data_IF_994251620988
#
_entry.id   IF_994251620988
#
_cell.length_a   1.000
_cell.length_b   1.000
_cell.length_c   1.000
_cell.angle_alpha   90.00
_cell.angle_beta   90.00
_cell.angle_gamma   90.00
#
_symmetry.space_group_name_H-M   'P 1'
#
loop_
_entity.id
_entity.type
_entity.pdbx_description
1 polymer ?
#
# COMPACT_ATOMS: atom_id res chain seq x y z
N UNK A 1 5.52 -17.13 -3.86
CA UNK A 1 4.70 -15.88 -3.74
C UNK A 1 5.32 -14.46 -2.76
N UNK A 2 5.31 -13.24 -2.21
CA UNK A 2 6.06 -12.14 -2.42
C UNK A 2 5.41 -11.99 -0.64
N UNK A 3 5.89 -11.34 0.52
CA UNK A 3 4.79 -10.70 1.26
C UNK A 3 6.06 -9.51 1.84
N UNK A 4 4.81 -8.40 1.97
CA UNK A 4 5.11 -7.26 2.50
C UNK A 4 4.34 -6.50 3.12
N UNK A 5 4.76 -5.55 4.06
CA UNK A 5 3.96 -5.07 4.76
C UNK A 5 3.56 -3.13 4.75
N UNK A 6 2.31 -3.00 4.88
CA UNK A 6 1.88 -1.24 4.50
C UNK A 6 2.32 -1.04 5.79
N UNK A 7 2.75 0.39 5.46
CA UNK A 7 2.92 1.33 6.86
C UNK A 7 1.84 2.60 6.28
N UNK A 8 0.82 2.38 7.35
CA UNK A 8 -0.30 3.64 7.12
C UNK A 8 0.38 4.98 8.33
N UNK A 9 1.16 3.87 9.07
CA UNK A 9 1.72 5.11 10.68
C UNK A 9 0.10 5.48 11.40
N UNK A 10 -0.85 4.43 11.69
CA UNK A 10 -1.71 4.79 11.95
C UNK A 10 -2.14 4.77 13.27
N UNK A 11 -2.29 6.24 14.17
CA UNK A 11 -1.96 6.10 15.78
C UNK A 11 -3.48 5.45 16.45
N UNK A 12 -3.05 5.42 17.58
CA UNK A 12 -5.11 4.84 18.35
C UNK A 12 -5.46 6.41 19.04
N UNK A 13 -4.76 7.33 19.12
CA UNK A 13 -5.26 8.26 18.87
C UNK A 13 -4.30 9.63 18.51
N UNK A 14 -4.63 10.90 18.68
CA UNK A 14 -4.31 12.32 17.61
C UNK A 14 -3.18 13.14 18.42
N UNK A 15 -3.04 12.23 19.69
CA UNK A 15 -1.67 12.97 20.59
C UNK A 15 -0.29 12.68 19.84
N UNK A 16 -0.01 13.72 20.51
CA UNK A 16 1.72 13.85 20.20
C UNK A 16 2.43 12.61 20.70
N UNK A 17 2.38 12.39 21.56
CA UNK A 17 2.67 11.04 22.05
C UNK A 17 2.54 9.61 21.44
N UNK A 18 1.02 9.47 20.73
CA UNK A 18 0.50 8.18 20.16
C UNK A 18 0.85 8.35 19.23
N UNK A 19 1.40 10.26 18.27
CA UNK A 19 2.20 9.70 16.87
C UNK A 19 3.64 9.50 17.23
N UNK A 20 4.02 10.18 18.05
CA UNK A 20 5.30 9.40 18.22
C UNK A 20 5.58 7.90 18.23
N UNK A 21 5.14 7.38 19.74
CA UNK A 21 5.03 5.79 19.60
C UNK A 21 4.68 5.02 18.32
N UNK A 22 3.51 5.37 17.46
CA UNK A 22 3.47 4.91 15.96
C UNK A 22 4.32 4.96 15.50
N UNK A 23 5.38 6.36 14.99
CA UNK A 23 6.11 5.91 14.06
C UNK A 23 7.86 5.18 15.19
N UNK A 24 7.98 5.28 16.04
CA UNK A 24 8.63 4.42 16.24
C UNK A 24 8.81 2.58 16.15
N UNK A 25 7.24 2.69 16.23
CA UNK A 25 6.85 1.19 16.41
C UNK A 25 7.12 0.83 15.24
N UNK A 26 6.66 1.57 13.68
CA UNK A 26 6.75 1.27 12.53
C UNK A 26 7.91 1.63 11.99
N UNK A 27 9.01 2.10 12.57
CA UNK A 27 10.53 1.85 12.26
C UNK A 27 11.39 0.27 12.92
N UNK A 28 10.85 0.39 14.01
CA UNK A 28 10.73 -1.01 14.68
C UNK A 28 10.23 -2.77 13.75
N UNK A 29 9.42 -2.39 13.96
CA UNK A 29 8.21 -3.37 12.57
C UNK A 29 9.04 -3.64 11.06
N UNK A 30 9.57 -2.19 10.55
CA UNK A 30 10.50 -2.37 9.63
C UNK A 30 12.06 -3.04 9.45
N UNK A 31 12.51 -2.72 10.57
CA UNK A 31 13.78 -3.40 11.03
C UNK A 31 13.77 -4.87 10.84
N UNK A 32 12.67 -4.94 11.81
CA UNK A 32 12.59 -6.63 12.17
C UNK A 32 11.75 -7.39 10.65
N UNK A 33 11.39 -7.28 10.01
CA UNK A 33 10.90 -7.38 9.06
C UNK A 33 11.90 -7.65 7.83
N UNK A 34 12.60 -6.49 7.79
CA UNK A 34 14.13 -6.90 7.21
C UNK A 34 14.88 -8.24 8.01
N UNK A 35 15.00 -8.12 8.74
CA UNK A 35 15.55 -9.54 9.95
C UNK A 35 15.12 -10.99 9.44
N UNK A 36 13.65 -10.80 9.00
CA UNK A 36 13.14 -11.94 8.60
C UNK A 36 12.51 -12.34 7.41
N UNK A 37 12.81 -11.81 6.76
CA UNK A 37 13.15 -11.92 5.00
C UNK A 37 11.39 -11.18 4.42
N UNK A 38 11.00 -10.73 4.86
CA UNK A 38 9.81 -9.60 4.24
C UNK A 38 10.63 -9.36 3.11
N UNK A 39 9.79 -8.75 1.55
CA UNK A 39 10.06 -8.58 0.75
C UNK A 39 9.85 -7.02 0.48
N UNK A 40 9.11 -6.33 0.96
CA UNK A 40 9.11 -5.25 0.90
C UNK A 40 8.23 -4.22 2.35
N UNK A 41 8.18 -2.83 3.00
CA UNK A 41 7.92 -2.10 2.97
C UNK A 41 7.16 -0.70 2.51
N UNK A 42 6.08 -1.14 1.98
CA UNK A 42 4.50 0.08 1.52
C UNK A 42 4.53 0.94 2.48
N UNK A 43 5.11 2.28 2.05
CA UNK A 43 4.84 3.72 2.83
C UNK A 43 3.24 4.35 1.62
N UNK A 44 2.34 4.71 2.53
CA UNK A 44 1.46 5.59 1.84
C UNK A 44 1.65 6.95 1.94
N UNK A 45 1.13 7.65 1.07
CA UNK A 45 1.06 9.27 1.49
C UNK A 45 -0.08 9.36 1.60
N UNK A 46 -0.64 10.11 2.82
CA UNK A 46 -2.57 10.82 3.75
C UNK A 46 -1.75 11.96 3.93
N UNK A 47 -3.07 12.72 3.93
CA UNK A 47 -2.97 14.07 4.24
C UNK A 47 -4.54 14.22 5.36
N UNK A 48 -4.33 14.57 6.56
CA UNK A 48 -5.64 15.00 7.22
C UNK A 48 -6.51 14.07 7.40
N UNK A 49 -5.98 12.71 7.50
CA UNK A 49 -6.52 11.50 7.76
C UNK A 49 -6.58 11.05 9.24
N UNK A 50 -7.13 11.77 10.34
CA UNK A 50 -6.67 11.54 11.45
C UNK A 50 -6.52 10.14 12.10
N UNK A 51 -7.64 9.58 11.74
CA UNK A 51 -8.27 8.06 12.38
C UNK A 51 -7.44 6.34 11.17
N UNK A 52 -7.10 7.84 10.07
CA UNK A 52 -6.31 6.30 9.11
C UNK A 52 -5.26 6.68 8.88
N UNK A 53 -4.53 7.79 8.47
CA UNK A 53 -3.25 7.44 8.46
C UNK A 53 -2.43 8.98 8.68
N UNK A 54 -1.16 8.81 9.41
CA UNK A 54 -0.21 9.76 9.59
C UNK A 54 0.82 9.66 8.90
N UNK A 55 1.25 9.40 7.96
CA UNK A 55 2.06 8.99 6.74
C UNK A 55 2.41 10.08 5.99
N UNK A 56 2.00 11.11 6.50
CA UNK A 56 2.43 12.42 5.50
C UNK A 56 3.52 12.77 4.83
N UNK A 57 4.54 11.70 4.82
CA UNK A 57 5.92 12.38 4.00
C UNK A 57 6.67 10.94 3.84
N UNK A 58 5.97 9.80 3.06
CA UNK A 58 6.67 8.98 3.17
C UNK A 58 8.29 8.81 2.59
N UNK A 59 8.30 10.13 1.89
CA UNK A 59 10.17 9.81 1.40
C UNK A 59 10.94 10.00 2.48
N UNK A 60 10.31 10.29 3.39
CA UNK A 60 11.59 11.27 4.69
C UNK A 60 10.85 10.04 5.72
N UNK A 61 10.43 9.01 6.00
CA UNK A 61 10.45 7.07 6.62
C UNK A 61 10.82 6.58 5.81
N UNK A 62 10.51 6.58 4.27
CA UNK A 62 11.45 5.81 3.61
C UNK A 62 13.30 5.65 3.53
N UNK A 63 13.56 7.20 3.32
CA UNK A 63 14.76 7.57 3.73
C UNK A 63 15.27 6.98 4.64
N UNK A 64 14.91 7.39 6.10
CA UNK A 64 15.37 6.50 7.46
C UNK A 64 15.64 5.07 7.59
N UNK A 65 14.51 4.88 6.79
CA UNK A 65 14.22 3.03 6.94
C UNK A 65 15.68 2.75 5.95
N UNK A 66 15.50 3.41 4.55
CA UNK A 66 16.93 2.82 3.37
C UNK A 66 18.46 2.73 4.49
N UNK A 67 18.71 3.77 5.52
CA UNK A 67 19.45 3.71 6.19
C UNK A 67 19.83 2.53 7.28
N UNK A 68 18.35 1.90 7.73
CA UNK A 68 18.29 1.41 9.01
C UNK A 68 17.94 -0.38 8.38
N UNK A 69 17.74 -0.65 7.05
CA UNK A 69 17.75 -1.85 6.57
C UNK A 69 18.85 -2.20 5.70
N UNK A 70 18.48 -3.16 5.08
CA UNK A 70 19.77 -3.56 4.33
C UNK A 70 19.29 -4.63 2.90
N UNK A 71 17.91 -5.16 3.39
CA UNK A 71 17.67 -6.38 2.36
C UNK A 71 16.04 -6.19 1.68
N UNK A 72 15.14 -5.72 2.63
CA UNK A 72 13.59 -5.13 2.33
C UNK A 72 14.07 -4.13 1.59
N UNK A 73 13.12 -4.17 0.27
CA UNK A 73 12.65 -3.10 -0.79
C UNK A 73 11.49 -2.12 0.27
N UNK A 74 11.63 -1.18 -0.80
CA UNK A 74 10.83 0.16 0.08
C UNK A 74 10.36 0.47 -1.32
N UNK A 75 8.69 0.65 -0.68
CA UNK A 75 7.93 1.18 -1.96
C UNK A 75 7.40 2.74 -1.19
N UNK A 76 6.86 3.15 -2.56
CA UNK A 76 5.78 3.77 -2.07
C UNK A 76 4.40 3.63 -2.62
N UNK A 77 3.26 3.52 -1.56
CA UNK A 77 2.23 3.11 -2.00
C UNK A 77 1.16 3.69 -1.20
N UNK A 78 0.79 4.98 -2.04
CA UNK A 78 1.87 5.58 -3.30
C UNK A 78 1.82 7.13 -3.17
N UNK A 79 2.65 7.07 -4.10
CA UNK A 79 2.50 9.04 -4.52
C UNK A 79 1.69 9.97 -4.92
N UNK A 80 1.31 10.65 -4.51
CA UNK A 80 0.16 11.41 -4.77
C UNK A 80 1.00 12.03 -5.98
N UNK A 81 0.76 12.49 -7.49
CA UNK A 81 1.48 12.35 -8.61
C UNK A 81 0.54 14.19 -9.01
N UNK A 82 -0.83 13.96 -9.14
CA UNK A 82 -1.62 15.50 -9.22
C UNK A 82 -0.31 16.62 -8.52
N UNK A 83 -0.65 17.67 -9.81
CA UNK A 83 0.59 19.02 -9.23
C UNK A 83 0.50 19.41 -7.98
N UNK A 84 -0.18 19.87 -7.05
CA UNK A 84 -0.81 20.44 -6.17
C UNK A 84 -0.41 20.02 -4.84
N UNK A 85 -0.72 18.22 -4.90
CA UNK A 85 0.17 17.06 -4.45
C UNK A 85 1.80 17.55 -4.18
N UNK A 86 2.35 16.36 -5.43
CA UNK A 86 3.41 17.05 -5.75
C UNK A 86 4.28 17.44 -7.34
N UNK A 87 4.97 17.91 -7.52
CA UNK A 87 5.15 18.57 -8.48
C UNK A 87 5.98 17.44 -9.42
N UNK A 88 5.84 16.87 -10.75
CA UNK A 88 6.79 15.64 -11.08
C UNK A 88 8.32 15.67 -10.96
N UNK A 89 8.70 16.78 -11.57
CA UNK A 89 10.17 16.88 -11.28
C UNK A 89 10.57 16.22 -9.58
N UNK A 90 10.24 16.96 -8.90
CA UNK A 90 10.67 16.69 -7.44
C UNK A 90 9.94 15.00 -6.98
N UNK A 91 9.26 14.77 -7.47
CA UNK A 91 9.11 13.25 -7.34
C UNK A 91 9.91 12.43 -8.11
N UNK A 92 9.92 12.42 -9.28
CA UNK A 92 11.35 11.89 -10.11
C UNK A 92 12.95 11.97 -9.04
N UNK A 93 13.24 13.36 -8.81
CA UNK A 93 14.24 13.56 -7.81
C UNK A 93 14.29 12.92 -6.44
N UNK A 94 13.30 12.84 -5.87
CA UNK A 94 12.85 12.00 -4.89
C UNK A 94 13.24 10.35 -4.89
N UNK A 95 12.42 10.02 -5.71
CA UNK A 95 12.42 8.23 -5.91
C UNK A 95 14.08 7.91 -6.39
N UNK A 96 14.57 8.79 -7.52
CA UNK A 96 16.05 8.53 -7.79
C UNK A 96 17.02 8.45 -6.25
N UNK A 97 17.08 9.61 -5.60
CA UNK A 97 17.69 9.87 -4.67
C UNK A 97 17.26 9.06 -3.79
N UNK A 98 16.33 8.03 -3.48
CA UNK A 98 16.17 7.23 -2.34
C UNK A 98 16.46 5.50 -3.11
N UNK A 99 16.49 6.08 -4.51
CA UNK A 99 16.86 4.05 -5.02
C UNK A 99 18.60 4.68 -4.66
N UNK A 100 19.18 5.40 -4.78
CA UNK A 100 21.12 5.90 -4.98
C UNK A 100 20.75 5.25 -3.37
N UNK A 101 20.58 5.94 -2.18
CA UNK A 101 20.57 5.75 -0.64
C UNK A 101 20.43 4.58 -0.35
N UNK A 102 19.29 3.71 -1.09
CA UNK A 102 18.83 2.28 -0.38
C UNK A 102 19.71 1.18 -1.58
N UNK A 103 20.62 1.87 -2.62
CA UNK A 103 21.30 0.87 -3.55
C UNK A 103 20.39 0.07 -4.56
N UNK A 104 19.07 0.64 -5.09
CA UNK A 104 18.52 -0.13 -6.06
C UNK A 104 17.73 -0.99 -5.36
N UNK A 105 16.88 -0.53 -3.63
CA UNK A 105 15.81 -1.42 -3.35
C UNK A 105 14.38 -0.87 -3.54
N UNK A 106 14.34 0.61 -4.28
CA UNK A 106 12.94 1.08 -4.49
C UNK A 106 11.67 0.44 -5.24
N UNK A 107 10.64 0.35 -5.17
CA UNK A 107 9.56 0.26 -5.99
C UNK A 107 8.29 1.61 -5.81
N UNK A 108 8.25 2.17 -7.23
CA UNK A 108 7.35 3.33 -7.03
C UNK A 108 6.06 3.05 -7.56
N UNK A 109 4.98 3.37 -6.51
CA UNK A 109 3.42 2.93 -6.46
C UNK A 109 3.35 4.98 -7.06
N UNK A 110 2.54 4.89 -7.85
CA UNK A 110 1.50 6.09 -8.51
C UNK A 110 -0.11 6.36 -8.08
N UNK A 111 -0.42 7.35 -7.84
CA UNK A 111 -1.82 7.73 -7.54
C UNK A 111 -2.13 8.82 -7.52
N UNK A 112 -3.18 9.31 -7.36
CA UNK A 112 -4.22 10.60 -7.34
C UNK A 112 -5.22 10.85 -6.45
N UNK A 113 -5.00 10.16 -5.04
CA UNK A 113 -5.81 10.08 -4.13
C UNK A 113 -7.75 10.28 -4.19
N UNK A 114 -8.24 9.53 -3.44
CA UNK A 114 -9.75 9.72 -3.51
C UNK A 114 -10.36 10.43 -2.61
N UNK A 115 -9.71 10.87 -1.74
CA UNK A 115 -10.23 11.61 -0.38
C UNK A 115 -10.76 12.65 -0.68
N UNK A 116 -12.15 13.27 -0.34
CA UNK A 116 -12.23 14.83 -0.52
C UNK A 116 -11.61 15.60 0.91
N UNK A 117 -11.02 15.47 1.80
CA UNK A 117 -10.26 15.74 2.49
C UNK A 117 -9.18 16.57 2.34
N UNK A 118 -8.20 15.61 1.54
CA UNK A 118 -6.85 15.83 1.03
C UNK A 118 -7.30 16.47 -0.38
N UNK A 119 -8.24 16.06 -1.02
CA UNK A 119 -8.31 17.20 -2.16
C UNK A 119 -8.68 18.45 -1.76
N UNK A 120 -9.45 18.47 -0.45
CA UNK A 120 -10.30 20.05 -0.05
C UNK A 120 -8.81 20.93 0.46
N UNK A 121 -7.99 20.32 1.11
CA UNK A 121 -6.93 20.53 1.83
C UNK A 121 -5.67 21.20 0.80
N UNK A 122 -5.43 20.59 -0.25
CA UNK A 122 -5.01 21.00 -1.63
C UNK A 122 -5.72 21.72 -2.32
N UNK A 123 -6.53 22.13 -2.86
CA UNK A 123 -7.28 22.79 -3.62
C UNK A 123 -7.08 21.83 -4.90
N UNK A 124 -7.56 20.66 -4.72
CA UNK A 124 -7.55 19.92 -6.01
C UNK A 124 -8.67 20.15 -7.01
N UNK A 125 -8.74 20.47 -7.79
CA UNK A 125 -9.70 19.85 -8.94
C UNK A 125 -9.73 19.04 -9.31
N UNK A 126 -10.97 18.02 -9.17
CA UNK A 126 -11.39 17.10 -9.26
C UNK A 126 -11.48 16.38 -10.35
N UNK A 127 -11.51 17.08 -11.78
CA UNK A 127 -12.27 17.25 -12.83
C UNK A 127 -10.87 17.01 -13.51
N UNK A 128 -9.49 17.60 -13.23
CA UNK A 128 -8.44 17.00 -13.63
C UNK A 128 -7.07 16.26 -13.18
N UNK A 129 -7.95 15.71 -11.84
CA UNK A 129 -6.79 14.96 -11.43
C UNK A 129 -6.73 13.76 -12.18
N UNK A 130 -7.37 12.95 -13.23
CA UNK A 130 -6.96 12.00 -13.61
C UNK A 130 -5.89 12.22 -14.64
N UNK A 131 -6.61 13.09 -15.78
CA UNK A 131 -5.52 14.19 -16.57
C UNK A 131 -3.89 14.21 -15.92
N UNK A 132 -3.68 14.61 -14.87
CA UNK A 132 -2.52 15.12 -14.47
C UNK A 132 -1.51 14.25 -13.51
N UNK A 133 -2.46 12.89 -13.33
CA UNK A 133 -1.68 11.99 -12.99
C UNK A 133 -1.26 10.72 -14.20
N UNK A 134 -2.18 10.71 -15.06
CA UNK A 134 -1.97 10.21 -16.54
C UNK A 134 -0.79 11.14 -17.23
N UNK A 135 -1.02 12.52 -17.12
CA UNK A 135 0.37 12.98 -17.83
C UNK A 135 2.00 12.96 -16.75
N UNK A 136 1.62 13.08 -15.44
CA UNK A 136 3.16 12.58 -14.48
C UNK A 136 3.50 11.77 -14.58
N UNK A 137 2.45 10.42 -14.67
CA UNK A 137 2.93 8.70 -15.02
C UNK A 137 3.96 8.94 -16.53
N UNK A 138 3.85 9.60 -17.03
CA UNK A 138 3.71 9.61 -19.14
C UNK A 138 5.66 10.06 -18.86
N UNK A 139 5.25 11.08 -17.57
CA UNK A 139 6.61 12.02 -17.61
C UNK A 139 7.97 11.44 -16.82
N UNK A 140 7.84 11.31 -15.60
CA UNK A 140 8.66 10.73 -14.67
C UNK A 140 9.39 9.41 -14.93
N UNK A 141 8.93 8.37 -15.63
CA UNK A 141 10.08 7.32 -16.25
C UNK A 141 10.77 8.00 -17.55
N UNK A 142 10.47 8.62 -18.41
CA UNK A 142 11.40 9.26 -19.57
C UNK A 142 12.12 10.67 -18.37
N UNK A 143 11.85 11.42 -17.57
CA UNK A 143 12.84 12.13 -16.51
C UNK A 143 13.72 11.45 -16.08
N UNK A 144 13.73 10.03 -15.67
CA UNK A 144 15.02 9.56 -15.24
C UNK A 144 16.08 8.63 -16.22
N UNK A 145 15.34 8.48 -17.93
CA UNK A 145 16.03 7.96 -19.16
C UNK A 145 16.79 9.12 -19.63
N UNK A 146 16.33 10.25 -19.32
CA UNK A 146 16.74 11.19 -20.30
C UNK A 146 17.74 12.72 -19.62
N UNK A 147 19.40 13.02 -20.52
CA UNK A 147 19.85 13.88 -19.70
C UNK A 147 19.30 15.25 -19.83
N UNK A 148 18.52 15.56 -20.96
CA UNK A 148 18.05 16.69 -20.41
C UNK A 148 16.58 16.39 -21.04
N UNK A 149 15.33 16.66 -20.03
CA UNK A 149 14.47 16.71 -19.86
C UNK A 149 13.14 17.85 -20.67
N UNK A 150 12.44 17.77 -21.57
CA UNK A 150 11.71 18.91 -21.94
C UNK A 150 9.90 18.19 -22.14
N UNK A 151 9.06 19.12 -21.47
CA UNK A 151 7.65 18.70 -21.90
C UNK A 151 6.61 20.01 -22.11
N UNK A 152 5.69 19.63 -23.08
CA UNK A 152 4.82 20.79 -23.66
C UNK A 152 3.18 19.79 -23.44
N UNK A 153 2.53 19.39 -22.28
CA UNK A 153 1.36 19.27 -22.29
C UNK A 153 0.63 19.74 -22.16
N UNK A 154 -0.85 19.09 -21.78
CA UNK A 154 -1.92 19.72 -20.95
C UNK A 154 -1.89 20.48 -19.48
N UNK A 155 -0.90 19.40 -18.88
CA UNK A 155 -1.29 20.45 -17.20
C UNK A 155 0.01 20.51 -16.97
N UNK A 156 1.00 20.01 -17.76
CA UNK A 156 2.68 20.80 -17.33
C UNK A 156 3.46 21.39 -18.69
N UNK A 157 4.38 21.89 -18.19
CA UNK A 157 5.25 22.71 -19.47
C UNK A 157 6.41 22.98 -18.86
N UNK A 158 7.57 22.07 -19.21
CA UNK A 158 8.65 21.88 -18.45
C UNK A 158 9.54 22.61 -19.78
N UNK A 159 10.36 23.46 -19.41
CA UNK A 159 11.36 23.72 -20.92
C UNK A 159 12.69 22.69 -20.51
N UNK A 160 13.44 22.51 -21.24
CA UNK A 160 14.47 21.71 -21.45
C UNK A 160 15.31 21.77 -19.84
N UNK A 161 15.11 20.83 -19.46
CA UNK A 161 15.90 20.65 -18.17
C UNK A 161 16.47 19.38 -17.53
N UNK A 162 17.62 19.69 -17.07
CA UNK A 162 18.13 18.56 -16.39
C UNK A 162 17.51 17.87 -14.91
N UNK A 163 17.21 16.80 -14.89
CA UNK A 163 16.56 16.11 -14.35
C UNK A 163 17.68 14.94 -13.36
N UNK A 164 18.09 15.87 -12.48
CA UNK A 164 19.36 14.97 -11.06
C UNK A 164 18.76 14.96 -9.68
N UNK A 165 19.15 13.59 -9.42
CA UNK A 165 19.83 12.34 -9.65
C UNK A 165 19.36 11.84 -10.74
N UNK A 166 19.81 10.69 -11.38
CA UNK A 166 19.59 9.46 -12.09
C UNK A 166 19.25 7.90 -10.87
N UNK A 167 18.15 7.37 -11.01
CA UNK A 167 18.28 5.95 -10.34
C UNK A 167 19.41 5.27 -10.46
N UNK A 168 19.54 4.30 -9.69
CA UNK A 168 20.62 3.31 -10.26
C UNK A 168 20.14 1.77 -10.64
N UNK A 169 18.40 1.92 -10.48
CA UNK A 169 17.65 0.70 -11.81
C UNK A 169 17.63 1.03 -12.47
N UNK A 170 18.08 0.33 -13.64
CA UNK A 170 17.44 0.56 -14.90
C UNK A 170 16.54 -0.31 -15.44
N UNK A 171 16.04 0.00 -16.46
CA UNK A 171 15.33 1.56 -17.01
C UNK A 171 15.12 2.83 -16.02
N UNK A 172 14.24 2.29 -14.82
CA UNK A 172 13.87 3.04 -13.61
C UNK A 172 13.57 1.67 -12.61
N UNK A 173 13.40 2.42 -11.63
CA UNK A 173 12.38 1.33 -10.39
C UNK A 173 11.13 0.86 -10.73
N UNK A 174 10.60 -0.26 -10.74
CA UNK A 174 9.57 -0.42 -10.45
C UNK A 174 8.69 -0.15 -10.37
N UNK A 175 7.31 0.43 -11.50
CA UNK A 175 6.20 1.25 -11.42
C UNK A 175 4.95 0.78 -11.05
N UNK A 176 3.91 1.01 -10.02
CA UNK A 176 3.32 0.60 -9.49
C UNK A 176 2.28 1.79 -9.81
N UNK A 177 0.12 1.28 -9.99
CA UNK A 177 -0.87 2.41 -9.33
C UNK A 177 -1.29 1.81 -8.39
N UNK A 178 -1.85 2.90 -7.57
CA UNK A 178 -3.37 2.34 -7.14
C UNK A 178 -4.63 1.85 -7.85
N UNK A 179 -4.76 0.92 -7.55
CA UNK A 179 -6.15 0.19 -8.19
C UNK A 179 -7.45 0.24 -7.11
N UNK A 180 -8.37 1.06 -7.33
CA UNK A 180 -9.31 0.66 -6.77
C UNK A 180 -10.79 0.11 -7.22
N UNK A 181 -10.52 0.47 -8.48
CA UNK A 181 -11.60 -0.08 -9.69
C UNK A 181 -11.55 -1.20 -10.42
N UNK A 182 -11.97 -1.76 -10.86
CA UNK A 182 -11.77 -2.53 -12.07
C UNK A 182 -11.31 -1.70 -13.34
N UNK A 183 -11.33 -1.07 -13.79
CA UNK A 183 -11.10 0.26 -15.20
C UNK A 183 -9.46 0.49 -14.43
N UNK A 184 -9.06 1.16 -13.31
CA UNK A 184 -7.82 1.27 -12.94
C UNK A 184 -7.07 -0.10 -12.81
N UNK A 185 -7.15 -1.45 -12.78
CA UNK A 185 -6.43 -2.52 -12.98
C UNK A 185 -6.23 -3.04 -14.42
N UNK A 186 -7.85 -2.65 -15.18
CA UNK A 186 -7.15 -2.94 -16.21
C UNK A 186 -5.94 -2.27 -17.21
N UNK A 187 -6.45 -0.50 -16.65
CA UNK A 187 -5.76 0.41 -17.26
C UNK A 187 -3.99 0.39 -17.28
N UNK A 188 -3.93 -0.15 -15.15
CA UNK A 188 -2.31 -0.09 -15.35
C UNK A 188 -1.63 -1.60 -16.09
N UNK A 189 -2.64 -2.45 -16.46
CA UNK A 189 -2.34 -3.29 -16.98
C UNK A 189 -1.97 -3.50 -18.40
N UNK A 190 -2.56 -2.53 -18.99
CA UNK A 190 -2.08 -1.88 -20.46
C UNK A 190 -1.10 -0.95 -20.65
N UNK A 191 -0.99 -0.48 -19.36
CA UNK A 191 0.76 0.63 -19.23
C UNK A 191 1.64 -0.41 -18.76
N UNK A 192 1.29 -1.61 -18.93
CA UNK A 192 3.03 -2.21 -18.42
C UNK A 192 2.97 -2.61 -16.99
N UNK A 193 2.44 -1.85 -15.76
CA UNK A 193 3.27 -1.14 -14.40
C UNK A 193 2.16 -2.00 -13.24
N UNK A 194 2.67 -2.48 -12.72
CA UNK A 194 2.01 -3.34 -11.36
C UNK A 194 0.77 -2.76 -10.52
N UNK A 195 -0.07 -3.80 -10.31
CA UNK A 195 -1.52 -2.79 -9.62
C UNK A 195 -1.31 -3.18 -7.70
N UNK A 196 -1.46 -2.18 -7.45
CA UNK A 196 -2.03 -2.32 -5.54
C UNK A 196 -3.35 -2.17 -5.05
N UNK A 197 -3.67 -3.25 -5.08
CA UNK A 197 -5.30 -3.22 -4.93
C UNK A 197 -5.87 -3.58 -3.58
N UNK A 198 -6.95 -2.36 -3.17
CA UNK A 198 -7.26 -3.23 -1.63
C UNK A 198 -8.27 -4.42 -1.88
N UNK A 199 -7.86 -4.96 -0.95
CA UNK A 199 -8.59 -6.96 -1.28
C UNK A 199 -10.28 -6.30 -0.73
N UNK A 200 -10.96 -6.85 -1.30
CA UNK A 200 -12.48 -7.08 -0.83
C UNK A 200 -13.05 -8.01 -1.89
N UNK A 201 -13.79 -8.76 -1.70
CA UNK A 201 -14.93 -9.58 -2.41
C UNK A 201 -14.30 -11.09 -2.30
N UNK A 202 -14.55 -12.07 -2.77
CA UNK A 202 -14.53 -13.16 -2.83
C UNK A 202 -13.77 -13.89 -3.81
N UNK A 203 -13.04 -14.86 -3.77
CA UNK A 203 -12.40 -15.75 -4.60
C UNK A 203 -12.30 -15.61 -6.30
N UNK A 204 -13.85 -15.47 -6.31
CA UNK A 204 -14.51 -15.17 -8.30
C UNK A 204 -13.94 -14.02 -8.27
N UNK A 205 -14.73 -13.07 -7.43
CA UNK A 205 -13.94 -11.54 -8.25
C UNK A 205 -12.82 -11.52 -8.00
N UNK A 206 -11.65 -11.79 -6.95
CA UNK A 206 -10.50 -11.21 -7.05
C UNK A 206 -9.84 -12.27 -8.35
N UNK A 207 -10.44 -13.63 -8.70
CA UNK A 207 -9.66 -14.21 -9.84
C UNK A 207 -10.34 -13.20 -11.06
N UNK A 208 -11.44 -12.67 -11.34
CA UNK A 208 -12.28 -11.97 -12.39
C UNK A 208 -10.68 -11.18 -12.51
N UNK A 209 -10.79 -10.61 -11.56
CA UNK A 209 -9.46 -8.97 -11.21
C UNK A 209 -8.14 -9.11 -12.01
N UNK A 210 -7.76 -10.55 -11.76
CA UNK A 210 -6.45 -10.75 -11.96
C UNK A 210 -6.27 -11.58 -13.39
N UNK A 211 -7.48 -12.17 -13.63
CA UNK A 211 -7.22 -12.00 -14.84
C UNK A 211 -7.43 -11.36 -16.35
N UNK A 212 -8.45 -10.63 -15.86
CA UNK A 212 -8.48 -9.17 -16.82
C UNK A 212 -7.05 -8.05 -16.52
N UNK A 213 -6.65 -7.83 -15.45
CA UNK A 213 -5.14 -7.48 -15.61
C UNK A 213 -4.15 -8.26 -16.24
N UNK A 214 -3.79 -9.58 -16.55
CA UNK A 214 -3.22 -10.43 -17.00
C UNK A 214 -3.70 -10.44 -18.73
N UNK A 215 -5.21 -10.37 -18.90
CA UNK A 215 -5.38 -10.21 -20.21
C UNK A 215 -4.62 -8.63 -20.54
N UNK A 216 -5.02 -7.46 -20.22
CA UNK A 216 -4.57 -6.35 -20.19
C UNK A 216 -3.15 -5.94 -20.47
N UNK A 217 -1.89 -6.27 -19.68
CA UNK A 217 -0.59 -6.77 -19.19
C UNK A 217 -0.41 -7.17 -20.59
N UNK A 218 -0.39 -8.92 -21.04
CA UNK A 218 -0.18 -9.40 -22.25
C UNK A 218 -0.25 -8.71 -23.70
N UNK A 219 -0.86 -7.72 -23.47
CA UNK A 219 -1.08 -7.02 -25.01
C UNK A 219 -0.28 -5.58 -24.80
N UNK A 220 0.43 -4.97 -23.31
CA UNK A 220 0.67 -3.88 -23.20
C UNK A 220 2.29 -3.29 -23.92
N UNK A 221 1.74 -2.06 -24.25
CA UNK A 221 2.78 -1.39 -25.39
C UNK A 221 3.30 -0.13 -24.61
N UNK A 222 3.47 -0.47 -23.39
CA UNK A 222 3.84 0.70 -22.24
C UNK A 222 4.92 1.66 -21.99
N UNK A 223 5.33 1.94 -21.31
CA UNK A 223 6.11 2.16 -20.33
C UNK A 223 7.74 1.34 -20.86
N UNK A 224 8.69 1.66 -20.54
CA UNK A 224 10.04 0.80 -20.73
C UNK A 224 10.26 -0.48 -20.61
N UNK A 225 9.86 -0.83 -19.26
CA UNK A 225 10.13 -2.20 -18.43
C UNK A 225 8.91 -2.79 -18.21
N UNK A 226 8.34 -3.65 -18.32
CA UNK A 226 6.86 -4.19 -17.54
C UNK A 226 6.97 -4.54 -16.70
N UNK A 227 5.96 -4.33 -15.38
CA UNK A 227 6.14 -5.15 -14.61
C UNK A 227 4.56 -5.71 -14.27
N UNK A 228 4.62 -7.54 -14.16
CA UNK A 228 3.32 -8.02 -13.95
C UNK A 228 3.10 -8.67 -12.55
N UNK A 229 3.17 -7.65 -11.44
CA UNK A 229 3.10 -7.65 -10.46
C UNK A 229 1.84 -7.02 -10.35
N UNK A 230 0.86 -8.01 -9.45
CA UNK A 230 -0.36 -7.73 -9.17
C UNK A 230 -0.76 -8.32 -7.42
N UNK A 231 -1.02 -7.20 -6.94
CA UNK A 231 -0.14 -6.95 -5.35
C UNK A 231 -1.85 -6.40 -4.54
N UNK A 232 -1.98 -7.07 -3.47
CA UNK A 232 -3.42 -7.15 -2.71
C UNK A 232 -2.67 -6.57 -1.32
N UNK A 233 -3.76 -6.31 -0.54
CA UNK A 233 -3.66 -5.22 0.41
C UNK A 233 -4.56 -5.95 1.70
N UNK A 234 -4.50 -7.17 2.40
CA UNK A 234 -5.15 -7.92 3.43
C UNK A 234 -4.72 -7.26 4.48
N UNK A 235 -6.20 -7.06 5.78
CA UNK A 235 -5.50 -6.58 6.83
C UNK A 235 -4.58 -8.29 7.71
N UNK A 236 -3.60 -8.16 8.68
CA UNK A 236 -3.35 -9.45 8.69
C UNK A 236 -3.07 -9.17 10.31
N UNK A 237 -3.24 -10.38 11.30
CA UNK A 237 -2.61 -10.71 12.52
C UNK A 237 -2.59 -12.23 12.76
N UNK A 238 -1.42 -12.67 12.63
CA UNK A 238 -1.35 -13.93 12.93
C UNK A 238 -0.49 -15.00 13.92
N UNK A 239 -1.21 -15.56 15.13
CA UNK A 239 -0.62 -15.86 16.37
C UNK A 239 -0.72 -16.85 16.64
N UNK A 240 0.07 -17.68 17.59
CA UNK A 240 -0.84 -19.13 17.85
C UNK A 240 -1.58 -19.41 18.60
N UNK A 241 -2.17 -18.56 19.18
CA UNK A 241 -3.24 -18.50 19.94
C UNK A 241 -4.24 -18.03 18.86
N UNK A 242 -5.54 -18.79 18.42
CA UNK A 242 -6.51 -18.41 17.02
C UNK A 242 -7.34 -17.19 17.66
N UNK A 243 -7.86 -17.51 19.04
CA UNK A 243 -8.69 -16.99 19.26
C UNK A 243 -7.99 -15.44 19.99
N UNK A 244 -7.40 -15.20 20.27
CA UNK A 244 -6.28 -13.99 20.67
C UNK A 244 -6.31 -13.08 19.34
N UNK A 245 -5.40 -13.99 18.36
CA UNK A 245 -5.19 -13.68 17.06
C UNK A 245 -6.43 -13.14 16.75
N UNK A 246 -8.14 -13.35 16.64
CA UNK A 246 -9.14 -13.23 16.02
C UNK A 246 -9.72 -11.99 16.80
N UNK A 247 -9.74 -11.86 18.36
CA UNK A 247 -9.91 -10.87 19.04
C UNK A 247 -9.49 -10.06 18.72
N UNK A 248 -8.14 -9.78 18.94
CA UNK A 248 -7.37 -8.20 18.61
C UNK A 248 -7.23 -8.04 16.57
N UNK A 249 -7.11 -9.12 15.63
CA UNK A 249 -7.28 -9.15 14.36
C UNK A 249 -8.44 -8.21 13.89
N UNK A 250 -9.55 -8.82 14.24
CA UNK A 250 -10.87 -8.49 13.69
C UNK A 250 -11.24 -6.94 14.16
N UNK A 251 -11.00 -6.91 15.53
CA UNK A 251 -10.94 -5.36 15.95
C UNK A 251 -10.16 -4.30 15.26
N UNK A 252 -8.97 -4.45 15.07
CA UNK A 252 -8.71 -3.87 14.21
C UNK A 252 -8.29 -3.81 12.89
N UNK A 253 -9.17 -4.47 11.80
CA UNK A 253 -9.81 -4.91 10.68
C UNK A 253 -10.83 -3.62 10.70
N UNK A 254 -11.84 -3.97 11.74
CA UNK A 254 -12.67 -3.60 11.49
C UNK A 254 -12.51 -1.78 11.90
N UNK A 255 -11.80 -1.17 12.56
CA UNK A 255 -11.11 0.11 12.50
C UNK A 255 -10.50 0.59 11.92
N UNK A 256 -10.07 -0.52 10.97
CA UNK A 256 -9.00 0.32 10.20
C UNK A 256 -10.15 0.55 8.25
N UNK A 257 -11.46 -0.34 8.63
CA UNK A 257 -11.98 -0.72 7.08
C UNK A 257 -13.12 0.94 7.47
N UNK A 258 -13.56 0.77 8.67
CA UNK A 258 -14.36 2.01 9.34
C UNK A 258 -13.70 3.06 8.75
N UNK A 259 -12.28 3.38 9.41
CA UNK A 259 -11.80 4.76 9.08
C UNK A 259 -11.61 5.22 7.40
N UNK A 260 -11.03 3.86 6.70
CA UNK A 260 -11.07 3.85 5.30
C UNK A 260 -11.98 4.20 4.59
N UNK A 261 -13.44 3.42 5.07
CA UNK A 261 -14.48 3.96 4.38
C UNK A 261 -14.92 5.50 4.35
N UNK A 262 -15.49 5.71 5.73
CA UNK A 262 -15.28 7.35 5.85
C UNK A 262 -14.25 8.11 5.41
N UNK A 263 -13.48 8.08 5.17
CA UNK A 263 -12.56 8.87 4.05
C UNK A 263 -12.82 8.79 2.94
N UNK A 264 -12.73 7.44 2.47
CA UNK A 264 -12.85 7.24 0.65
C UNK A 264 -14.35 7.28 0.11
N UNK A 265 -15.48 6.98 1.03
CA UNK A 265 -16.37 6.65 0.13
C UNK A 265 -17.57 7.25 1.03
N UNK A 266 -17.90 8.72 1.86
CA UNK A 266 -17.83 9.55 1.59
C UNK A 266 -18.64 10.99 0.48
N UNK A 267 -19.59 11.45 0.77
CA UNK A 267 -19.82 12.02 -0.24
C UNK A 267 -19.67 13.31 0.41
N UNK A 268 -19.44 13.31 1.32
CA UNK A 268 -18.85 14.71 1.90
C UNK A 268 -17.43 14.92 2.77
N UNK A 269 -16.78 15.93 2.53
CA UNK A 269 -16.24 16.56 2.92
C UNK A 269 -16.04 15.63 4.57
N UNK A 270 -15.24 15.57 5.14
CA UNK A 270 -15.64 14.92 6.98
C UNK A 270 -14.25 15.49 7.43
N UNK A 271 -14.56 16.23 8.52
CA UNK A 271 -13.96 17.09 9.76
C UNK A 271 -14.08 17.17 10.66
N UNK A 272 -12.77 16.90 11.59
CA UNK A 272 -13.09 16.31 12.59
C UNK A 272 -12.69 14.93 13.56
N UNK A 273 -12.76 14.61 14.53
CA UNK A 273 -12.43 12.91 14.83
C UNK A 273 -13.88 12.60 14.55
N UNK A 274 -13.55 11.01 13.91
CA UNK A 274 -14.34 10.25 13.33
C UNK A 274 -14.92 9.25 14.56
N UNK A 275 -16.23 9.03 14.82
CA UNK A 275 -16.93 7.74 15.32
C UNK A 275 -16.54 6.39 15.04
N UNK A 276 -14.95 6.46 15.08
CA UNK A 276 -14.82 4.89 14.34
C UNK A 276 -14.51 3.64 16.16
N UNK A 277 -15.29 2.63 15.77
CA UNK A 277 -15.45 1.78 16.73
C UNK A 277 -14.22 1.21 17.51
N UNK A 278 -13.56 1.47 18.70
CA UNK A 278 -12.33 1.02 19.33
C UNK A 278 -12.63 -0.15 20.00
N UNK A 279 -14.18 -0.21 20.34
CA UNK A 279 -14.58 -1.57 21.23
C UNK A 279 -13.90 -2.53 20.84
N UNK A 280 -13.80 -3.59 21.73
CA UNK A 280 -13.48 -5.43 21.40
C UNK A 280 -15.15 -5.71 20.78
N UNK A 281 -15.08 -6.52 20.08
CA UNK A 281 -15.66 -7.61 19.60
C UNK A 281 -16.65 -8.09 20.56
N UNK A 282 -17.95 -8.04 20.56
CA UNK A 282 -18.78 -8.78 21.30
C UNK A 282 -18.58 -10.37 21.05
N UNK A 283 -18.76 -11.45 22.10
CA UNK A 283 -18.77 -13.02 22.37
C UNK A 283 -19.14 -13.53 20.44
N UNK A 284 -20.47 -13.02 20.38
CA UNK A 284 -21.35 -13.55 19.26
C UNK A 284 -20.53 -12.91 17.55
N UNK A 285 -20.40 -11.79 17.68
CA UNK A 285 -19.49 -11.06 16.48
C UNK A 285 -18.10 -12.18 16.08
N UNK A 286 -17.30 -11.78 17.42
CA UNK A 286 -16.03 -12.85 17.39
C UNK A 286 -16.44 -14.40 17.09
N UNK A 287 -17.26 -15.24 17.30
CA UNK A 287 -17.85 -16.62 17.12
C UNK A 287 -18.46 -16.02 15.42
N UNK A 288 -18.88 -15.09 15.51
CA UNK A 288 -19.87 -15.46 13.46
C UNK A 288 -18.19 -14.95 12.85
N UNK A 289 -17.76 -13.64 13.11
CA UNK A 289 -16.26 -13.70 12.70
C UNK A 289 -15.24 -14.82 12.32
N UNK A 290 -15.00 -15.77 13.37
CA UNK A 290 -14.00 -16.68 13.33
C UNK A 290 -14.61 -17.81 12.39
N UNK A 291 -15.81 -18.11 12.37
CA UNK A 291 -16.52 -19.07 11.85
C UNK A 291 -16.49 -18.72 10.27
N UNK A 292 -17.05 -17.71 9.95
CA UNK A 292 -17.36 -17.47 8.54
C UNK A 292 -16.21 -16.22 7.69
N UNK A 293 -14.97 -16.52 8.46
CA UNK A 293 -13.08 -16.14 8.01
C UNK A 293 -12.78 -17.17 6.54
N UNK A 294 -12.82 -18.22 6.76
CA UNK A 294 -12.76 -19.42 5.55
C UNK A 294 -13.59 -20.07 4.94
N UNK A 295 -15.23 -19.57 5.39
CA UNK A 295 -16.31 -20.20 4.95
C UNK A 295 -16.42 -19.90 3.50
N UNK A 296 -17.07 -20.98 2.66
CA UNK A 296 -17.54 -20.78 1.40
C UNK A 296 -18.17 -19.26 0.98
N UNK A 297 -17.70 -18.38 0.01
CA UNK A 297 -18.29 -17.39 0.08
C UNK A 297 -17.49 -16.57 0.83
N UNK A 298 -17.01 -16.61 1.90
CA UNK A 298 -16.19 -15.55 2.46
C UNK A 298 -15.26 -14.56 1.27
N UNK A 299 -15.32 -13.20 2.20
CA UNK A 299 -13.98 -12.25 1.73
C UNK A 299 -12.83 -12.55 1.71
N UNK A 300 -12.04 -12.41 0.74
CA UNK A 300 -10.73 -12.27 1.06
C UNK A 300 -10.13 -10.91 1.50
N UNK A 301 -10.34 -10.45 2.62
CA UNK A 301 -10.39 -9.16 3.26
C UNK A 301 -8.95 -9.08 4.48
N UNK A 302 -8.74 -10.37 4.85
CA UNK A 302 -8.04 -10.15 6.09
C UNK A 302 -7.42 -11.84 6.12
N UNK A 303 -5.89 -11.78 6.67
CA UNK A 303 -4.85 -13.00 7.23
C UNK A 303 -5.02 -12.97 8.34
N UNK A 304 -6.48 -13.46 9.19
CA UNK A 304 -6.17 -13.41 10.27
C UNK A 304 -6.69 -14.60 11.44
N UNK A 305 -5.83 -15.27 12.18
CA UNK A 305 -5.75 -16.28 12.87
C UNK A 305 -4.88 -16.69 13.27
N UNK A 306 -4.77 -18.45 13.50
CA UNK A 306 -3.45 -18.93 13.70
C UNK A 306 -2.97 -19.73 12.16
N UNK A 307 -1.15 -19.79 12.56
CA UNK A 307 -0.64 -20.37 11.32
C UNK A 307 -1.66 -21.08 10.19
N UNK A 308 -2.36 -22.11 10.61
CA UNK A 308 -3.18 -22.89 9.63
C UNK A 308 -3.96 -22.21 8.75
N UNK A 309 -4.80 -21.64 10.16
CA UNK A 309 -5.84 -20.47 9.05
C UNK A 309 -5.54 -19.71 7.99
N UNK A 310 -4.49 -18.98 8.25
CA UNK A 310 -3.61 -18.36 7.64
C UNK A 310 -2.89 -18.46 6.34
N UNK A 311 -2.30 -19.88 6.84
CA UNK A 311 -1.86 -20.82 5.04
C UNK A 311 -3.06 -21.15 4.30
N UNK A 312 -4.26 -21.26 4.92
CA UNK A 312 -5.77 -21.49 4.19
C UNK A 312 -6.12 -20.64 3.59
N UNK A 313 -6.26 -19.24 4.46
CA UNK A 313 -6.17 -17.95 3.38
C UNK A 313 -5.12 -17.14 2.44
N UNK A 314 -4.14 -17.84 2.48
CA UNK A 314 -2.77 -17.25 2.14
C UNK A 314 -3.03 -18.09 0.84
N UNK A 315 -3.44 -19.48 0.43
CA UNK A 315 -3.63 -20.57 -0.59
C UNK A 315 -4.34 -20.27 -1.54
N UNK A 316 -5.95 -19.04 -0.88
CA UNK A 316 -6.46 -19.13 -1.88
C UNK A 316 -6.08 -17.30 -2.52
N UNK A 317 -5.71 -16.57 -1.96
CA UNK A 317 -4.69 -15.54 -2.72
C UNK A 317 -3.77 -15.99 -3.96
N UNK A 318 -3.08 -16.96 -3.72
CA UNK A 318 -2.18 -17.76 -4.77
C UNK A 318 -3.06 -18.55 -5.48
N UNK A 319 -4.42 -19.16 -5.41
CA UNK A 319 -5.15 -19.90 -6.17
C UNK A 319 -5.70 -19.02 -7.20
N UNK A 320 -6.15 -17.58 -6.78
CA UNK A 320 -6.18 -16.42 -7.54
C UNK A 320 -5.13 -15.60 -8.28
N UNK A 321 -4.02 -16.55 -8.31
CA UNK A 321 -2.75 -15.71 -8.85
C UNK A 321 -2.17 -14.43 -8.69
N UNK A 322 -2.46 -14.07 -7.58
CA UNK A 322 -2.16 -12.77 -6.51
C UNK A 322 -0.38 -12.73 -6.08
N UNK A 323 0.23 -12.19 -7.09
CA UNK A 323 2.03 -12.49 -6.42
C UNK A 323 2.27 -11.68 -5.61
N UNK A 324 1.82 -10.88 -4.49
CA UNK A 324 2.61 -10.00 -3.29
C UNK A 324 1.29 -10.01 -2.42
N UNK A 325 1.37 -10.37 -1.38
CA UNK A 325 0.21 -10.10 -0.47
C UNK A 325 1.05 -8.65 0.58
N UNK A 326 0.43 -7.79 0.64
CA UNK A 326 1.05 -6.15 1.49
C UNK A 326 0.32 -6.63 2.75
N UNK A 327 1.09 -6.81 3.60
CA UNK A 327 -0.26 -6.96 4.65
C UNK A 327 -0.47 -5.97 5.83
N UNK A 328 -1.46 -5.58 5.87
CA UNK A 328 -1.60 -4.12 6.94
C UNK A 328 -1.61 -5.07 8.45
N UNK A 329 -1.10 -4.42 9.08
CA UNK A 329 -0.44 -5.04 10.42
C UNK A 329 -0.94 -4.23 11.18
N UNK A 330 -0.19 -3.20 11.23
CA UNK A 330 -0.30 -1.64 12.01
C UNK A 330 -1.85 -1.34 12.13
N UNK A 331 -2.71 -1.85 12.74
CA UNK A 331 -3.80 -1.39 13.15
C UNK A 331 -3.92 -0.74 14.25
N UNK A 332 -4.66 0.43 14.38
CA UNK A 332 -4.52 1.70 15.84
C UNK A 332 -5.18 0.57 16.85
N UNK A 333 -5.59 -0.30 17.53
CA UNK A 333 -5.77 -0.66 17.95
C UNK A 333 -5.42 -2.45 18.46
N UNK A 334 -4.53 -2.30 17.71
CA UNK A 334 -3.57 -3.80 17.87
C UNK A 334 -2.54 -3.74 18.72
N UNK A 335 -2.15 -3.90 19.89
CA UNK A 335 -0.46 -3.42 20.99
C UNK A 335 0.20 -4.26 19.81
N UNK A 336 1.08 -3.15 19.83
CA UNK A 336 2.53 -3.27 18.80
C UNK A 336 3.44 -4.55 19.89
N UNK A 337 3.32 -5.36 20.78
CA UNK A 337 4.14 -6.25 20.92
C UNK A 337 3.12 -7.59 19.99
N UNK A 338 1.94 -7.48 19.77
CA UNK A 338 1.34 -8.73 18.97
C UNK A 338 1.26 -8.34 17.34
N UNK A 339 1.68 -7.36 17.14
CA UNK A 339 2.44 -7.05 15.92
C UNK A 339 4.15 -7.72 15.58
N UNK A 340 4.83 -7.48 16.35
CA UNK A 340 5.93 -8.22 16.97
C UNK A 340 5.78 -9.72 16.32
N UNK A 341 4.74 -10.30 17.28
CA UNK A 341 4.72 -11.73 17.40
C UNK A 341 4.28 -12.25 15.91
N UNK A 342 3.58 -11.42 15.27
CA UNK A 342 2.59 -11.74 14.17
C UNK A 342 3.95 -12.03 13.38
N UNK A 343 4.64 -10.78 13.54
CA UNK A 343 5.45 -11.20 12.11
C UNK A 343 6.21 -12.15 12.20
N UNK A 344 6.51 -12.14 13.17
CA UNK A 344 7.72 -13.74 13.41
C UNK A 344 6.78 -15.24 13.24
N UNK A 345 5.87 -15.45 13.92
CA UNK A 345 4.91 -16.20 13.40
C UNK A 345 4.73 -16.11 11.94
N UNK A 346 3.76 -15.34 11.22
CA UNK A 346 3.97 -15.37 9.69
C UNK A 346 5.29 -15.76 9.29
N UNK A 347 6.32 -15.23 9.49
CA UNK A 347 7.73 -15.33 8.68
C UNK A 347 7.95 -17.04 8.67
N UNK A 348 7.86 -17.58 10.07
CA UNK A 348 8.47 -19.04 10.26
C UNK A 348 7.38 -20.17 9.82
N UNK A 349 6.24 -19.59 10.14
CA UNK A 349 5.23 -20.87 9.89
C UNK A 349 3.99 -20.41 8.85
N UNK A 350 3.77 -19.21 8.00
CA UNK A 350 3.10 -18.99 7.13
C UNK A 350 3.93 -19.16 5.56
N UNK A 351 4.83 -18.08 5.73
CA UNK A 351 5.43 -18.07 4.55
C UNK A 351 6.93 -19.24 3.66
N UNK A 352 6.68 -20.10 4.77
CA UNK A 352 7.67 -21.28 4.34
C UNK A 352 6.95 -22.05 3.33
N UNK A 353 5.50 -22.18 3.50
CA UNK A 353 4.66 -23.08 2.43
C UNK A 353 4.35 -22.23 1.27
N UNK A 354 5.01 -21.46 0.55
CA UNK A 354 4.87 -20.40 -0.81
C UNK A 354 5.67 -19.94 -1.15
N UNK A 355 6.80 -20.39 -1.16
CA UNK A 355 8.40 -20.32 -1.58
C UNK A 355 8.39 -20.93 -2.90
#
# INVERSE_FOLDING_TARGET
MKFSLLMEVQPDDASVAAERRSFAECMEQAQFADELGYHEIWAVEHHGLTEYSHCSAPEILLGFLAGRTRRIRLGHGVTLTPHRYNHPIRVAERIATLDILSNGRVDWGSGKSSSLVEQGAFEIDRAELEGQWMEALSMIPRMWRSDVFEWNGKYFHIPPTAIIPKPVQQPHPPIFAACSRPETVELAGRLGIGSLNFTAGTDEYLLRKVESYRKAISTARGLTNINNRFCCTPSALVLEDDRQACEYGFRGARFFQESLATYFFSRERVLGPLEVSREPLTSSQLAKAMKDRNGPGSSLSAVIGDPASAVETVARFQAAGVDELILVMQMATIPHELVMRSLRTFSEKVMPNFR
#
